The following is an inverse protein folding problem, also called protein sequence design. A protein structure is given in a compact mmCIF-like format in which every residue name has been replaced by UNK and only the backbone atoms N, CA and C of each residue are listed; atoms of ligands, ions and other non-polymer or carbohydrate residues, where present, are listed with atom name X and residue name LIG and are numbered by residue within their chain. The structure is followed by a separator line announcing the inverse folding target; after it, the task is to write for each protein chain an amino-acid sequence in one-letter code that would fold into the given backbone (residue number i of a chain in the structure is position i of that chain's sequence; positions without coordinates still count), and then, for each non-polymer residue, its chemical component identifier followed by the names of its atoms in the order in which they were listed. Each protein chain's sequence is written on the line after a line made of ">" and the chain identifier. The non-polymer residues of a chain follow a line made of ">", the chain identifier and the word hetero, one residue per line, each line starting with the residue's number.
data_IF_460290189697
#
_entry.id   IF_460290189697
#
_cell.length_a   1.000
_cell.length_b   1.000
_cell.length_c   1.000
_cell.angle_alpha   90.00
_cell.angle_beta   90.00
_cell.angle_gamma   90.00
#
_symmetry.space_group_name_H-M   'P 1'
#
loop_
_entity.id
_entity.type
_entity.pdbx_description
1 polymer ?
#
# COMPACT_ATOMS: atom_id res chain seq x y z
N UNK A 1 -45.22 -45.64 32.41
CA UNK A 1 -44.33 -45.38 30.73
C UNK A 1 -44.84 -44.54 29.58
N UNK A 2 -45.96 -43.77 29.39
CA UNK A 2 -46.85 -43.03 28.53
C UNK A 2 -45.98 -41.66 28.67
N UNK A 3 -45.77 -40.88 30.29
CA UNK A 3 -44.73 -40.24 30.32
C UNK A 3 -43.42 -39.48 29.68
N UNK A 4 -42.83 -40.68 30.03
CA UNK A 4 -41.48 -40.71 29.03
C UNK A 4 -42.04 -40.22 27.57
N UNK A 5 -42.06 -41.22 26.70
CA UNK A 5 -42.40 -40.99 25.21
C UNK A 5 -43.19 -39.68 25.07
N UNK A 6 -44.03 -39.09 25.78
CA UNK A 6 -44.57 -37.77 25.41
C UNK A 6 -43.23 -37.25 25.48
N UNK A 7 -42.63 -36.86 26.90
CA UNK A 7 -41.53 -35.95 27.22
C UNK A 7 -40.00 -36.27 25.90
N UNK A 8 -40.14 -37.62 25.60
CA UNK A 8 -39.01 -37.68 24.38
C UNK A 8 -39.83 -36.85 22.69
N UNK A 9 -40.97 -37.10 22.81
CA UNK A 9 -41.22 -36.81 21.41
C UNK A 9 -41.60 -35.27 21.25
N UNK A 10 -41.71 -34.60 22.82
CA UNK A 10 -41.90 -32.69 22.69
C UNK A 10 -40.27 -32.28 22.61
N UNK A 11 -39.42 -33.36 23.13
CA UNK A 11 -37.81 -32.58 22.66
C UNK A 11 -37.25 -32.75 21.17
N UNK A 12 -37.52 -33.61 20.55
CA UNK A 12 -37.43 -34.33 19.37
C UNK A 12 -38.30 -32.92 18.49
N UNK A 13 -39.38 -32.53 18.69
CA UNK A 13 -40.19 -31.50 18.44
C UNK A 13 -39.34 -29.96 18.48
N UNK A 14 -39.16 -29.50 19.65
CA UNK A 14 -38.08 -28.92 19.48
C UNK A 14 -36.11 -28.54 19.25
N UNK A 15 -36.17 -29.99 18.95
CA UNK A 15 -34.82 -29.96 18.70
C UNK A 15 -35.12 -30.19 17.12
N UNK A 16 -36.31 -30.30 16.44
CA UNK A 16 -36.52 -30.27 14.61
C UNK A 16 -37.03 -29.09 14.34
N UNK A 17 -37.12 -27.55 15.41
CA UNK A 17 -37.88 -26.47 15.00
C UNK A 17 -36.44 -25.64 15.15
N UNK A 18 -35.40 -25.90 16.03
CA UNK A 18 -34.02 -25.64 16.34
C UNK A 18 -33.37 -26.18 15.07
N UNK A 19 -33.28 -26.54 14.25
CA UNK A 19 -33.00 -27.17 13.07
C UNK A 19 -32.99 -26.44 11.93
N UNK A 20 -34.92 -26.08 11.77
CA UNK A 20 -35.54 -25.62 10.95
C UNK A 20 -35.18 -24.63 11.57
N UNK A 21 -34.94 -23.36 12.38
CA UNK A 21 -35.03 -22.28 12.30
C UNK A 21 -33.37 -22.21 12.20
N UNK A 22 -32.11 -22.72 12.23
CA UNK A 22 -30.75 -22.72 11.90
C UNK A 22 -30.65 -22.78 10.25
N UNK A 23 -31.78 -24.01 10.09
CA UNK A 23 -31.58 -24.02 8.73
C UNK A 23 -32.24 -22.23 7.61
N UNK A 24 -33.20 -22.07 8.51
CA UNK A 24 -33.49 -21.24 7.67
C UNK A 24 -32.93 -19.49 8.08
N UNK A 25 -32.44 -19.18 8.91
CA UNK A 25 -31.29 -18.27 9.71
C UNK A 25 -30.00 -18.79 8.25
N UNK A 26 -29.66 -19.84 8.20
CA UNK A 26 -28.38 -19.96 7.28
C UNK A 26 -28.75 -19.92 5.80
N UNK A 27 -30.00 -20.18 5.64
CA UNK A 27 -30.74 -19.89 4.24
C UNK A 27 -31.05 -18.95 3.74
N UNK A 28 -31.67 -18.21 4.78
CA UNK A 28 -31.56 -16.11 5.16
C UNK A 28 -30.25 -15.65 4.45
N UNK A 29 -29.39 -16.34 4.86
CA UNK A 29 -27.89 -15.57 5.12
C UNK A 29 -27.13 -15.62 3.46
N UNK A 30 -27.87 -16.72 2.52
CA UNK A 30 -27.57 -17.29 1.54
C UNK A 30 -28.52 -16.42 0.65
N UNK A 31 -29.69 -16.13 0.73
CA UNK A 31 -30.62 -15.07 -0.57
C UNK A 31 -30.51 -13.44 -0.27
N UNK A 32 -29.94 -13.09 0.26
CA UNK A 32 -29.60 -11.93 0.31
C UNK A 32 -28.52 -11.53 -0.97
N UNK A 33 -29.47 -11.49 -1.84
CA UNK A 33 -28.24 -11.44 -3.55
C UNK A 33 -27.14 -10.77 -3.26
N UNK A 34 -26.50 -11.53 -4.68
CA UNK A 34 -25.37 -11.06 -5.70
C UNK A 34 -24.89 -9.88 -4.73
N UNK A 35 -24.46 -9.61 -3.68
CA UNK A 35 -23.66 -8.93 -2.87
C UNK A 35 -22.61 -8.68 -2.81
N UNK A 36 -21.63 -8.50 -3.83
CA UNK A 36 -20.14 -8.77 -3.85
C UNK A 36 -19.59 -8.20 -2.08
N UNK A 37 -18.27 -8.69 -2.16
CA UNK A 37 -17.54 -8.61 -0.70
C UNK A 37 -16.93 -7.13 -1.20
N UNK A 38 -16.93 -6.22 -0.22
CA UNK A 38 -16.62 -4.47 -0.93
C UNK A 38 -14.98 -4.64 -0.05
N UNK A 39 -13.81 -4.80 -0.99
CA UNK A 39 -12.67 -4.59 -0.72
C UNK A 39 -12.25 -3.17 -0.81
N UNK A 40 -11.70 -2.45 -0.01
CA UNK A 40 -11.15 -1.32 -0.32
C UNK A 40 -9.62 -0.78 0.47
N UNK A 41 -8.89 -0.25 -0.56
CA UNK A 41 -7.52 0.49 0.20
C UNK A 41 -7.74 2.05 0.73
N UNK A 42 -6.33 1.85 1.34
CA UNK A 42 -6.10 3.61 1.67
C UNK A 42 -6.01 4.34 0.32
N UNK A 43 -4.77 4.03 -0.56
CA UNK A 43 -4.45 4.39 -1.39
C UNK A 43 -3.72 3.71 -2.67
N UNK A 44 -3.19 4.29 -4.19
CA UNK A 44 -3.02 4.11 -5.12
C UNK A 44 -2.43 2.44 -4.67
N UNK A 45 -0.91 2.55 -3.98
CA UNK A 45 0.23 1.64 -3.80
C UNK A 45 -0.59 0.22 -3.06
N UNK A 46 -1.48 0.47 -1.68
CA UNK A 46 -2.46 -0.66 -1.66
C UNK A 46 -3.41 -1.26 -3.01
N UNK A 47 -3.60 -0.39 -3.26
CA UNK A 47 -4.93 -0.75 -4.35
C UNK A 47 -3.93 -1.92 -5.39
N UNK A 48 -3.05 -1.56 -5.76
CA UNK A 48 -1.80 -2.22 -6.75
C UNK A 48 -1.57 -3.41 -6.14
N UNK A 49 -1.30 -3.80 -4.77
CA UNK A 49 -1.04 -4.86 -4.46
C UNK A 49 -2.27 -5.96 -3.84
N UNK A 50 -3.76 -5.03 -4.30
CA UNK A 50 -4.93 -5.78 -3.62
C UNK A 50 -5.62 -6.30 -5.10
N UNK A 51 -5.10 -5.57 -6.06
CA UNK A 51 -5.58 -5.47 -7.50
C UNK A 51 -4.63 -6.90 -8.49
N UNK A 52 -3.95 -6.93 -7.83
CA UNK A 52 -2.78 -8.36 -8.20
C UNK A 52 -3.13 -9.64 -7.11
N UNK A 53 -3.69 -9.57 -5.77
CA UNK A 53 -4.15 -10.54 -4.96
C UNK A 53 -5.47 -10.95 -5.79
N UNK A 54 -6.38 -10.15 -5.74
CA UNK A 54 -7.81 -10.23 -6.26
C UNK A 54 -7.91 -10.77 -7.42
N UNK A 55 -6.80 -10.98 -8.33
CA UNK A 55 -6.88 -11.05 -9.91
C UNK A 55 -7.91 -12.42 -10.27
N UNK A 56 -9.03 -12.30 -10.45
CA UNK A 56 -10.09 -13.36 -11.30
C UNK A 56 -11.01 -13.84 -10.54
N UNK A 57 -11.04 -13.04 -9.13
CA UNK A 57 -12.15 -13.21 -8.20
C UNK A 57 -13.17 -12.38 -8.22
N UNK A 58 -14.43 -12.99 -8.83
CA UNK A 58 -15.84 -12.23 -9.58
C UNK A 58 -16.71 -11.69 -8.67
N UNK A 59 -16.73 -11.95 -7.45
CA UNK A 59 -17.26 -11.35 -6.16
C UNK A 59 -16.84 -10.60 -5.32
N UNK A 60 -15.78 -10.26 -5.80
CA UNK A 60 -15.09 -9.20 -4.74
C UNK A 60 -14.95 -7.53 -5.87
N UNK A 61 -15.84 -6.50 -5.23
CA UNK A 61 -15.61 -5.09 -5.66
C UNK A 61 -14.03 -4.82 -5.14
N UNK A 62 -13.23 -3.67 -5.29
CA UNK A 62 -12.08 -3.80 -4.95
C UNK A 62 -12.24 -1.59 -5.79
N UNK A 63 -11.62 -1.31 -4.34
CA UNK A 63 -12.44 0.40 -4.45
C UNK A 63 -10.63 0.76 -4.27
N UNK A 64 -10.44 2.21 -4.23
CA UNK A 64 -9.25 3.01 -3.78
C UNK A 64 -10.20 4.07 -3.03
N UNK A 65 -9.67 4.54 -1.63
CA UNK A 65 -10.44 5.37 -0.93
C UNK A 65 -9.87 6.81 -1.33
N UNK A 66 -8.85 7.07 -1.73
CA UNK A 66 -7.96 8.03 -2.14
C UNK A 66 -8.28 7.79 -3.66
N UNK A 67 -8.29 9.30 -4.43
CA UNK A 67 -8.07 8.94 -5.78
C UNK A 67 -6.59 8.65 -6.25
N UNK A 68 -6.65 7.68 -7.50
CA UNK A 68 -4.94 7.83 -8.18
C UNK A 68 -3.79 8.54 -8.19
N UNK A 69 -4.29 9.77 -8.07
CA UNK A 69 -3.52 10.67 -8.17
C UNK A 69 -3.53 11.75 -6.84
N UNK A 70 -3.62 11.40 -5.97
CA UNK A 70 -3.31 12.15 -4.09
C UNK A 70 -2.22 11.94 -4.26
N UNK A 71 -1.40 11.18 -4.22
CA UNK A 71 0.08 10.66 -3.69
C UNK A 71 -0.09 10.66 -2.35
N UNK A 72 0.73 10.99 -1.60
CA UNK A 72 1.25 10.61 -0.10
C UNK A 72 -0.08 11.19 0.91
N UNK A 73 -0.56 9.82 1.81
CA UNK A 73 -2.08 10.02 2.29
C UNK A 73 -1.76 11.25 3.67
N UNK A 74 0.08 11.52 3.99
CA UNK A 74 0.11 12.31 5.24
C UNK A 74 -0.70 13.64 5.70
N UNK A 75 -1.43 14.24 4.68
CA UNK A 75 -2.57 15.24 4.95
C UNK A 75 -4.01 15.34 4.78
N UNK A 76 -4.09 13.68 4.21
CA UNK A 76 -5.67 13.53 3.78
C UNK A 76 -6.25 13.38 4.70
N UNK A 77 -7.72 13.79 4.61
CA UNK A 77 -9.08 13.88 5.49
C UNK A 77 -9.78 13.12 4.70
N UNK A 78 -10.12 12.39 5.43
CA UNK A 78 -11.81 11.51 5.30
C UNK A 78 -12.60 12.96 5.63
N UNK A 79 -13.71 12.16 3.94
CA UNK A 79 -15.17 13.14 3.77
C UNK A 79 -16.03 12.40 4.86
N UNK A 80 -17.21 12.88 4.37
CA UNK A 80 -19.16 12.02 4.81
C UNK A 80 -18.45 10.97 3.57
N UNK A 81 -18.28 11.31 2.59
CA UNK A 81 -18.56 10.44 1.38
C UNK A 81 -17.33 9.06 1.66
N UNK A 82 -16.18 9.50 1.80
CA UNK A 82 -15.26 8.16 2.41
C UNK A 82 -15.42 7.40 3.55
N UNK A 83 -15.83 7.98 4.40
CA UNK A 83 -16.76 7.56 5.93
C UNK A 83 -18.08 6.51 5.26
N UNK A 84 -18.62 7.23 4.34
CA UNK A 84 -19.92 5.75 3.92
C UNK A 84 -19.27 5.04 2.98
N UNK A 85 -18.51 5.41 2.31
CA UNK A 85 -17.80 3.48 1.52
C UNK A 85 -16.89 2.54 2.61
N UNK A 86 -16.19 3.01 3.41
CA UNK A 86 -15.84 2.47 4.71
C UNK A 86 -16.53 1.77 5.42
N UNK A 87 -17.69 2.44 5.67
CA UNK A 87 -19.35 1.70 6.77
C UNK A 87 -19.72 0.82 5.74
N UNK A 88 -19.48 0.87 4.39
CA UNK A 88 -20.11 -0.57 3.58
C UNK A 88 -18.87 -1.88 3.16
N UNK A 89 -17.50 -1.33 3.58
CA UNK A 89 -16.74 -2.15 3.32
C UNK A 89 -16.80 -3.11 4.26
N UNK A 90 -16.48 -4.42 3.60
CA UNK A 90 -16.21 -6.08 4.33
C UNK A 90 -14.94 -5.71 4.85
N UNK A 91 -13.67 -5.30 3.87
CA UNK A 91 -12.27 -5.49 4.23
C UNK A 91 -11.56 -3.84 4.01
N UNK A 92 -10.58 -3.21 4.63
CA UNK A 92 -9.78 -2.25 4.81
C UNK A 92 -8.33 -2.62 4.42
N UNK A 93 -7.67 -2.19 3.25
CA UNK A 93 -6.38 -2.18 3.57
C UNK A 93 -5.52 -1.26 3.32
N UNK A 94 -4.66 -1.18 4.37
CA UNK A 94 -4.45 -0.28 4.48
C UNK A 94 -2.29 -0.39 4.40
N UNK A 95 -1.80 0.71 4.22
CA UNK A 95 0.16 0.59 4.35
C UNK A 95 0.09 0.11 5.72
N UNK A 96 -0.38 1.23 6.83
CA UNK A 96 -0.08 0.79 8.17
C UNK A 96 1.36 1.70 8.49
N UNK A 97 1.67 1.48 9.99
CA UNK A 97 3.03 2.60 10.10
C UNK A 97 3.20 4.13 9.98
N UNK A 98 1.83 4.80 10.57
CA UNK A 98 1.42 5.79 10.23
C UNK A 98 1.39 6.72 8.87
N UNK A 99 1.00 5.95 8.32
CA UNK A 99 0.69 6.68 6.43
C UNK A 99 -0.82 7.00 6.64
N UNK A 100 -1.68 6.32 7.02
CA UNK A 100 -2.81 6.89 7.44
C UNK A 100 -3.26 7.63 8.73
N UNK A 101 -3.09 8.80 8.63
CA UNK A 101 -3.36 9.65 9.99
C UNK A 101 -4.84 9.17 10.66
N UNK A 102 -5.65 8.54 10.01
CA UNK A 102 -7.20 8.71 10.01
C UNK A 102 -7.66 7.61 10.51
N UNK A 103 -6.93 6.67 10.74
CA UNK A 103 -7.12 5.16 11.08
C UNK A 103 -7.74 4.97 12.18
N UNK A 104 -7.45 5.99 13.02
CA UNK A 104 -8.50 5.79 14.50
C UNK A 104 -9.61 5.83 14.90
N UNK A 105 -9.88 7.05 13.84
CA UNK A 105 -10.96 7.31 13.19
C UNK A 105 -11.91 5.84 12.80
N UNK A 106 -11.73 5.60 11.79
CA UNK A 106 -12.35 4.38 11.04
C UNK A 106 -12.30 3.32 11.94
N UNK A 107 -11.03 3.12 12.86
CA UNK A 107 -11.51 1.74 13.36
C UNK A 107 -12.72 2.24 14.99
N UNK A 108 -13.27 3.60 15.49
CA UNK A 108 -14.04 3.78 16.13
C UNK A 108 -15.70 4.26 15.76
N UNK A 109 -15.27 4.37 14.62
CA UNK A 109 -16.88 4.22 13.65
C UNK A 109 -17.64 3.12 13.06
N UNK A 110 -16.52 2.06 12.48
CA UNK A 110 -16.90 1.27 11.81
C UNK A 110 -16.66 -0.68 12.46
N UNK A 111 -17.49 -0.44 13.29
CA UNK A 111 -17.81 -1.65 13.97
C UNK A 111 -17.34 -3.38 13.06
N UNK A 112 -17.59 -3.06 12.02
CA UNK A 112 -17.34 -4.36 11.35
C UNK A 112 -16.56 -4.76 9.93
N UNK A 113 -15.53 -3.54 10.07
CA UNK A 113 -14.74 -3.88 9.01
C UNK A 113 -13.44 -4.62 9.28
N UNK A 114 -13.11 -5.38 8.63
CA UNK A 114 -11.52 -6.11 8.75
C UNK A 114 -10.50 -5.32 8.19
N UNK A 115 -10.04 -4.43 9.42
CA UNK A 115 -8.30 -3.79 8.94
C UNK A 115 -6.98 -4.57 8.16
N UNK A 116 -6.70 -5.03 7.35
CA UNK A 116 -5.38 -5.75 7.22
C UNK A 116 -4.51 -4.69 6.81
N UNK A 117 -3.22 -4.47 7.69
CA UNK A 117 -2.15 -4.00 7.95
C UNK A 117 -0.79 -4.51 7.04
N UNK A 118 -0.77 -3.91 5.97
CA UNK A 118 0.25 -4.38 5.22
C UNK A 118 2.19 -4.39 5.59
N UNK A 119 2.16 -3.24 6.50
CA UNK A 119 3.56 -3.61 7.31
C UNK A 119 3.29 -3.95 8.54
N UNK A 120 2.65 -4.71 8.96
CA UNK A 120 2.03 -5.37 10.46
C UNK A 120 3.30 -5.73 11.29
N UNK A 121 4.37 -6.93 10.25
CA UNK A 121 5.02 -8.15 10.54
C UNK A 121 6.19 -7.43 10.23
N UNK A 122 6.42 -6.03 9.64
CA UNK A 122 7.85 -5.38 9.12
C UNK A 122 8.31 -5.03 10.72
N UNK A 123 9.93 -5.53 10.77
CA UNK A 123 10.42 -5.01 11.87
C UNK A 123 11.79 -4.34 11.81
N UNK A 124 11.12 -3.12 11.24
CA UNK A 124 12.31 -1.51 11.07
C UNK A 124 11.58 -0.13 11.46
N UNK A 125 12.24 0.60 11.35
CA UNK A 125 11.47 1.74 11.69
C UNK A 125 10.48 2.57 11.11
N UNK A 126 9.47 3.27 11.74
CA UNK A 126 7.86 3.23 11.16
C UNK A 126 8.43 4.56 10.42
N UNK A 127 8.92 5.05 10.51
CA UNK A 127 9.41 6.33 9.38
C UNK A 127 9.52 5.42 7.86
N UNK A 128 10.50 4.61 7.83
CA UNK A 128 10.17 3.65 6.75
C UNK A 128 9.62 3.15 6.43
N UNK A 129 8.36 2.41 7.00
CA UNK A 129 7.97 1.42 6.61
C UNK A 129 6.22 2.48 6.31
N UNK A 130 6.46 3.52 6.46
CA UNK A 130 5.74 4.72 6.53
C UNK A 130 5.27 4.77 4.11
N UNK A 131 6.75 4.36 4.10
CA UNK A 131 6.89 4.54 2.31
C UNK A 131 7.28 3.27 1.59
N UNK A 132 6.95 1.85 2.74
CA UNK A 132 7.67 0.89 2.44
C UNK A 132 7.82 0.21 0.58
N UNK A 133 6.81 0.62 0.68
CA UNK A 133 6.29 0.03 -1.05
C UNK A 133 7.65 0.73 -2.13
N UNK A 134 8.36 1.68 -1.83
CA UNK A 134 9.43 1.81 -2.69
C UNK A 134 10.70 1.44 -2.07
N UNK A 135 11.00 0.44 -1.13
CA UNK A 135 11.89 -0.41 -1.29
C UNK A 135 11.17 -2.22 -1.58
N UNK A 136 11.65 -2.17 -3.17
CA UNK A 136 10.96 -3.79 -3.29
C UNK A 136 11.29 -4.74 -2.81
N UNK A 137 11.71 -4.86 -1.49
CA UNK A 137 12.27 -6.14 -0.88
C UNK A 137 11.00 -5.78 -0.02
N UNK A 138 10.73 -4.64 1.10
CA UNK A 138 9.23 -4.51 1.77
C UNK A 138 8.23 -4.55 0.89
N UNK A 139 8.17 -3.91 -0.54
CA UNK A 139 6.90 -4.08 -1.53
C UNK A 139 6.63 -5.72 -1.44
N UNK A 140 7.68 -6.82 -1.48
CA UNK A 140 7.05 -7.97 -1.31
C UNK A 140 7.07 -8.64 0.05
N UNK A 141 7.52 -8.24 1.08
CA UNK A 141 6.70 -8.43 2.55
C UNK A 141 5.34 -7.86 2.78
N UNK A 142 5.05 -6.20 2.51
CA UNK A 142 3.53 -5.96 2.61
C UNK A 142 2.47 -6.53 1.82
N UNK A 143 3.08 -7.11 0.75
CA UNK A 143 2.59 -8.56 -0.61
C UNK A 143 2.28 -9.56 0.39
N UNK A 144 2.74 -9.91 0.83
CA UNK A 144 2.80 -11.22 1.73
C UNK A 144 1.85 -10.98 2.62
N UNK A 145 2.17 -10.03 3.76
CA UNK A 145 1.18 -9.28 4.56
C UNK A 145 -0.13 -9.45 4.22
N UNK A 146 -0.13 -8.28 3.03
CA UNK A 146 -1.45 -8.44 2.77
C UNK A 146 -2.23 -9.77 2.22
N UNK A 147 -1.22 -10.62 1.48
CA UNK A 147 -2.21 -11.94 1.34
C UNK A 147 -2.47 -13.07 2.21
N UNK A 148 -1.85 -12.95 3.50
CA UNK A 148 -2.00 -13.83 4.51
C UNK A 148 -3.45 -13.20 4.83
N UNK A 149 -3.80 -12.01 5.63
CA UNK A 149 -4.70 -11.15 5.86
C UNK A 149 -6.02 -11.35 4.54
N UNK A 150 -5.71 -11.19 3.87
CA UNK A 150 -6.92 -11.35 2.56
C UNK A 150 -7.15 -12.94 2.89
N UNK A 151 -6.23 -14.31 3.42
CA UNK A 151 -6.79 -15.51 2.79
C UNK A 151 -7.22 -15.69 4.09
N UNK A 152 -7.07 -14.97 5.08
CA UNK A 152 -7.66 -15.01 6.53
C UNK A 152 -9.28 -14.63 7.05
N UNK A 153 -9.52 -13.13 5.99
CA UNK A 153 -10.73 -12.72 5.46
C UNK A 153 -11.63 -13.55 4.79
N UNK A 154 -11.04 -14.23 3.76
CA UNK A 154 -11.42 -14.62 2.73
C UNK A 154 -11.19 -16.33 2.56
N UNK A 155 -11.11 -17.00 3.34
CA UNK A 155 -10.72 -18.36 3.16
C UNK A 155 -11.24 -19.16 2.22
N UNK A 156 -12.19 -18.67 1.55
CA UNK A 156 -12.98 -19.49 0.21
C UNK A 156 -11.98 -19.05 -0.64
N UNK A 157 -11.47 -18.20 -1.16
CA UNK A 157 -10.47 -18.10 -2.13
C UNK A 157 -8.92 -17.60 -2.16
N UNK A 158 -8.45 -18.98 -1.12
CA UNK A 158 -7.45 -19.21 -0.63
C UNK A 158 -6.47 -19.32 -1.61
N UNK A 159 -6.81 -20.74 -2.42
CA UNK A 159 -6.04 -21.18 -3.74
C UNK A 159 -6.05 -20.34 -4.63
N UNK A 160 -6.54 -19.07 -5.05
CA UNK A 160 -6.78 -18.11 -6.15
C UNK A 160 -5.61 -17.20 -5.53
N UNK A 161 -5.81 -16.89 -4.17
CA UNK A 161 -5.11 -16.11 -3.88
C UNK A 161 -3.47 -16.47 -3.37
N UNK A 162 -3.45 -17.53 -3.26
CA UNK A 162 -2.08 -18.12 -3.01
C UNK A 162 -1.34 -17.95 -4.21
N UNK A 163 -2.15 -18.78 -5.61
CA UNK A 163 -1.68 -18.57 -7.02
C UNK A 163 -1.16 -17.14 -7.77
N UNK A 164 -2.03 -16.51 -7.34
CA UNK A 164 -1.85 -14.88 -7.33
C UNK A 164 -0.98 -14.00 -7.09
N UNK A 165 -0.35 -14.62 -5.33
CA UNK A 165 0.81 -14.23 -4.79
C UNK A 165 2.11 -14.86 -5.58
N UNK A 166 2.01 -16.18 -5.55
CA UNK A 166 3.53 -16.53 -6.47
C UNK A 166 3.61 -16.42 -7.58
N UNK A 167 2.40 -15.62 -8.41
CA UNK A 167 2.53 -15.49 -9.83
C UNK A 167 3.09 -13.67 -9.67
N UNK A 168 3.02 -13.39 -9.00
CA UNK A 168 3.32 -11.47 -9.39
C UNK A 168 4.50 -11.39 -8.06
N UNK A 169 5.04 -12.09 -7.05
CA UNK A 169 6.06 -11.82 -6.46
C UNK A 169 7.14 -12.65 -7.48
N UNK A 170 6.57 -13.69 -8.53
CA UNK A 170 7.82 -14.21 -9.13
C UNK A 170 8.26 -13.24 -10.33
N UNK A 171 6.86 -11.93 -10.39
CA UNK A 171 6.96 -11.06 -11.85
C UNK A 171 8.10 -10.12 -11.05
N UNK A 172 7.69 -9.49 -9.80
CA UNK A 172 8.71 -8.48 -8.94
C UNK A 172 9.95 -8.87 -9.07
N UNK A 173 9.84 -10.60 -8.55
CA UNK A 173 11.44 -10.63 -8.72
C UNK A 173 12.27 -11.28 -9.47
N UNK A 174 11.69 -10.14 -10.71
CA UNK A 174 12.47 -10.47 -12.57
C UNK A 174 12.56 -8.23 -12.88
N UNK A 175 12.68 -7.85 -11.61
CA UNK A 175 13.00 -6.43 -11.79
C UNK A 175 14.83 -6.87 -11.46
N UNK A 176 15.49 -5.99 -12.10
CA UNK A 176 16.76 -6.46 -12.05
C UNK A 176 17.79 -5.53 -11.39
N UNK A 177 16.90 -5.47 -9.98
CA UNK A 177 17.79 -5.28 -9.08
C UNK A 177 17.87 -6.15 -8.06
N UNK A 178 17.12 -7.48 -8.58
CA UNK A 178 17.10 -8.53 -8.18
C UNK A 178 17.83 -9.66 -9.16
N UNK A 179 18.17 -8.98 -9.71
CA UNK A 179 19.05 -10.00 -11.18
C UNK A 179 20.65 -9.84 -10.82
N UNK A 180 21.17 -9.54 -9.81
CA UNK A 180 22.62 -9.34 -9.53
C UNK A 180 23.23 -7.92 -10.54
N UNK A 181 22.55 -6.73 -10.54
CA UNK A 181 22.43 -5.66 -11.53
C UNK A 181 22.87 -4.90 -10.59
N UNK A 182 24.06 -4.05 -10.10
CA UNK A 182 23.84 -3.24 -8.86
C UNK A 182 23.35 -1.93 -9.92
N UNK A 183 23.00 -0.52 -9.39
CA UNK A 183 22.34 0.77 -10.12
C UNK A 183 24.28 1.39 -9.95
N UNK A 184 24.67 2.21 -10.84
CA UNK A 184 25.33 3.54 -10.75
C UNK A 184 25.64 4.20 -9.85
N UNK A 185 24.49 4.27 -8.79
CA UNK A 185 24.66 5.48 -7.86
C UNK A 185 24.84 4.79 -6.57
N UNK A 186 24.59 3.62 -6.47
CA UNK A 186 24.96 2.42 -5.36
C UNK A 186 26.28 2.99 -4.42
N UNK A 187 25.74 3.20 -3.03
CA UNK A 187 26.82 3.93 -2.06
C UNK A 187 27.23 5.32 -2.54
N UNK A 188 26.74 5.71 -3.15
CA UNK A 188 27.16 7.18 -3.52
C UNK A 188 25.94 8.24 -2.45
N UNK A 189 26.44 9.32 -2.52
CA UNK A 189 25.54 10.19 -1.18
C UNK A 189 24.63 10.87 -2.02
N UNK A 190 23.42 11.16 -2.01
CA UNK A 190 22.24 11.47 -2.24
C UNK A 190 21.64 13.09 -1.20
N UNK A 191 20.88 13.56 -1.74
CA UNK A 191 19.93 14.62 -1.36
C UNK A 191 18.59 14.17 -2.13
N UNK A 192 17.81 13.95 -0.85
CA UNK A 192 16.21 13.63 -1.44
C UNK A 192 15.43 14.77 -1.16
N UNK A 193 14.28 14.97 -2.35
CA UNK A 193 13.50 15.90 -2.27
C UNK A 193 11.89 14.86 -1.88
N UNK A 194 12.03 13.98 -1.53
CA UNK A 194 11.07 13.64 -0.66
C UNK A 194 11.54 12.44 -0.15
N UNK A 195 10.72 12.40 1.30
CA UNK A 195 10.98 11.38 2.15
C UNK A 195 10.44 10.20 1.82
N UNK A 196 9.72 10.08 0.99
CA UNK A 196 9.40 8.87 0.55
C UNK A 196 10.02 7.56 -0.54
N UNK A 197 11.53 8.39 -0.77
CA UNK A 197 12.53 8.35 -0.79
C UNK A 197 13.62 7.57 -0.50
N UNK A 198 13.52 7.31 1.21
CA UNK A 198 14.78 6.76 2.15
C UNK A 198 14.59 5.93 1.71
N UNK A 199 13.13 4.80 1.54
CA UNK A 199 13.58 3.28 1.71
C UNK A 199 14.23 2.61 0.60
N UNK A 200 13.93 3.50 -0.64
CA UNK A 200 15.18 2.73 -2.01
C UNK A 200 16.03 3.43 -1.23
N UNK A 201 16.41 4.43 -1.00
CA UNK A 201 18.26 4.99 -0.67
C UNK A 201 18.63 4.48 -0.32
N UNK A 202 17.95 4.11 1.23
CA UNK A 202 18.08 1.99 2.14
C UNK A 202 18.88 1.11 1.65
N UNK A 203 17.54 0.51 0.66
CA UNK A 203 17.86 -0.48 -0.48
C UNK A 203 18.98 -0.07 -1.44
N UNK A 204 19.49 0.73 -1.59
CA UNK A 204 20.41 0.93 -2.89
C UNK A 204 22.05 1.19 -1.87
N UNK A 205 21.84 1.16 -0.39
CA UNK A 205 22.71 2.05 0.26
C UNK A 205 23.50 2.78 0.09
N UNK A 206 22.41 4.03 -0.38
CA UNK A 206 23.24 5.57 -0.38
C UNK A 206 22.89 6.22 1.05
N UNK A 207 24.02 7.61 0.77
CA UNK A 207 23.93 8.01 2.12
C UNK A 207 23.20 9.32 2.05
N UNK A 208 22.36 9.82 2.91
CA UNK A 208 21.64 10.54 2.23
C UNK A 208 21.86 11.53 3.60
N UNK A 209 22.10 12.54 2.88
CA UNK A 209 22.86 13.96 3.45
C UNK A 209 21.89 15.00 4.07
N UNK A 210 20.83 15.13 3.31
CA UNK A 210 19.56 16.09 3.91
C UNK A 210 18.56 15.47 3.00
N UNK A 211 17.21 15.71 3.54
CA UNK A 211 15.85 15.38 2.98
C UNK A 211 14.99 16.53 3.15
N UNK A 212 14.95 17.23 1.82
CA UNK A 212 13.50 18.50 1.55
C UNK A 212 12.79 17.76 1.39
N UNK A 213 11.76 17.88 2.16
CA UNK A 213 10.65 16.97 2.01
C UNK A 213 9.32 17.74 1.20
N UNK A 214 9.29 17.70 -0.08
CA UNK A 214 8.24 18.00 -1.14
C UNK A 214 7.26 17.39 -1.85
N UNK A 215 6.15 16.61 -0.47
CA UNK A 215 5.19 15.77 -1.03
C UNK A 215 4.02 16.35 -1.37
N UNK A 216 3.97 17.92 -1.16
CA UNK A 216 3.15 18.49 -1.46
C UNK A 216 3.67 19.84 -1.99
N UNK A 217 2.61 20.87 -2.97
CA UNK A 217 3.15 22.03 -3.37
C UNK A 217 3.32 22.63 -1.86
N UNK A 218 4.66 23.29 -1.76
CA UNK A 218 5.25 24.20 -0.77
C UNK A 218 6.27 25.57 -0.92
N UNK A 219 6.53 26.37 -0.80
CA UNK A 219 7.63 27.29 -0.86
C UNK A 219 8.46 27.05 -0.40
N UNK A 220 9.75 26.40 -0.91
CA UNK A 220 11.45 26.64 -0.29
C UNK A 220 11.56 27.43 -0.10
N UNK A 221 11.92 27.45 1.31
CA UNK A 221 12.99 28.82 2.02
C UNK A 221 14.71 29.00 1.29
N UNK A 222 15.05 30.56 1.23
CA UNK A 222 16.32 30.50 0.31
C UNK A 222 16.76 30.04 1.55
N UNK A 223 16.92 29.57 2.76
CA UNK A 223 17.75 28.89 3.43
C UNK A 223 17.73 27.22 3.60
N UNK A 224 16.73 27.28 3.05
CA UNK A 224 16.60 25.46 2.74
C UNK A 224 17.55 25.23 1.50
N UNK A 225 17.28 26.42 0.52
CA UNK A 225 17.88 26.45 -1.08
C UNK A 225 19.33 26.42 -0.73
N UNK A 226 20.57 27.39 0.14
CA UNK A 226 21.28 27.18 0.64
C UNK A 226 21.89 26.29 1.29
N UNK A 227 21.25 25.44 2.43
CA UNK A 227 21.29 24.25 3.01
C UNK A 227 21.88 22.89 2.09
N UNK A 228 20.83 23.20 0.80
CA UNK A 228 21.47 21.74 -0.19
C UNK A 228 22.64 22.55 -1.12
N UNK A 229 22.39 23.47 -1.49
CA UNK A 229 24.07 24.10 -1.88
C UNK A 229 24.79 23.42 -1.15
N UNK A 230 25.32 23.87 0.15
CA UNK A 230 26.31 23.64 1.40
C UNK A 230 26.40 22.38 1.08
N UNK A 231 25.16 21.50 1.43
CA UNK A 231 25.90 20.05 1.35
C UNK A 231 26.71 19.40 0.05
N UNK A 232 26.15 19.90 -1.32
CA UNK A 232 26.60 19.71 -2.46
C UNK A 232 27.84 19.63 -2.33
N UNK A 233 28.52 21.50 -1.99
CA UNK A 233 29.57 21.62 -2.28
C UNK A 233 30.58 20.84 -1.53
N UNK A 234 29.85 20.37 -0.19
CA UNK A 234 30.80 19.60 1.04
C UNK A 234 30.85 17.86 0.50
N UNK A 235 30.48 17.62 -0.51
CA UNK A 235 30.16 16.53 -1.06
C UNK A 235 30.33 16.25 -2.38
N UNK A 236 30.95 16.47 -3.10
CA UNK A 236 31.79 16.22 -4.44
C UNK A 236 30.92 14.55 -4.90
N UNK A 237 30.41 14.69 -6.10
CA UNK A 237 29.56 13.22 -6.50
C UNK A 237 28.61 13.11 -6.57
N UNK A 238 27.82 13.78 -4.73
CA UNK A 238 26.32 13.97 -4.69
C UNK A 238 25.57 14.63 -5.84
N UNK A 239 24.21 13.84 -5.69
CA UNK A 239 23.58 13.87 -6.35
C UNK A 239 21.95 14.03 -5.80
N UNK A 240 20.69 14.52 -6.39
CA UNK A 240 19.51 14.66 -6.18
C UNK A 240 18.74 13.47 -6.83
N UNK A 241 17.65 13.35 -5.81
CA UNK A 241 16.64 12.67 -6.00
C UNK A 241 15.08 13.14 -5.67
N UNK A 242 14.69 13.41 -6.70
CA UNK A 242 13.29 14.40 -6.77
C UNK A 242 11.96 13.29 -7.48
N UNK A 243 10.78 14.00 -7.04
CA UNK A 243 9.47 13.89 -7.75
C UNK A 243 9.48 14.90 -8.53
N UNK A 244 9.24 14.51 -10.10
CA UNK A 244 9.23 15.68 -11.39
C UNK A 244 8.30 16.77 -10.97
N UNK A 245 6.94 16.11 -10.48
CA UNK A 245 6.07 16.83 -9.97
C UNK A 245 5.90 18.03 -8.98
N UNK A 246 6.55 18.02 -8.05
CA UNK A 246 7.04 18.64 -7.03
C UNK A 246 8.62 18.98 -6.79
N UNK A 247 9.50 18.12 -7.14
CA UNK A 247 11.20 18.30 -6.91
C UNK A 247 11.48 19.47 -8.17
N UNK A 248 10.60 19.58 -9.37
CA UNK A 248 11.29 20.40 -10.21
C UNK A 248 12.01 21.67 -10.47
N UNK A 249 11.41 22.47 -9.88
CA UNK A 249 11.43 24.01 -9.73
C UNK A 249 12.39 24.27 -8.54
N UNK A 250 12.78 23.15 -7.53
CA UNK A 250 13.82 23.06 -6.82
C UNK A 250 15.09 22.85 -7.32
N UNK A 251 14.97 21.72 -8.18
CA UNK A 251 15.97 21.01 -8.62
C UNK A 251 16.81 22.15 -9.79
N UNK A 252 15.78 22.53 -10.90
CA UNK A 252 16.26 23.99 -11.78
C UNK A 252 17.37 24.79 -11.09
N UNK A 253 16.80 25.19 -10.04
CA UNK A 253 16.62 25.98 -9.25
C UNK A 253 18.30 25.89 -8.25
N UNK A 254 18.82 24.96 -7.78
CA UNK A 254 19.56 24.31 -7.50
C UNK A 254 21.09 24.12 -8.61
N UNK A 255 20.58 23.59 -9.92
CA UNK A 255 21.27 23.38 -10.97
C UNK A 255 21.46 24.97 -11.59
N UNK A 256 21.04 25.87 -11.70
CA UNK A 256 21.94 26.88 -11.75
C UNK A 256 22.88 27.57 -11.10
N UNK A 257 22.68 27.21 -9.66
CA UNK A 257 24.01 27.25 -8.67
C UNK A 257 24.89 26.71 -8.60
N UNK A 258 24.63 24.70 -8.60
CA UNK A 258 25.68 23.88 -8.94
C UNK A 258 25.58 23.15 -9.71
N UNK A 259 26.94 22.65 -10.30
CA UNK A 259 26.89 21.53 -11.45
C UNK A 259 26.26 20.13 -10.39
N UNK A 260 24.92 19.43 -10.86
CA UNK A 260 24.69 18.32 -9.79
C UNK A 260 23.94 17.79 -10.79
N UNK A 261 23.97 16.69 -10.89
CA UNK A 261 23.05 15.67 -11.39
C UNK A 261 21.58 15.14 -10.86
N UNK A 262 20.43 15.53 -11.63
CA UNK A 262 19.23 15.39 -10.43
C UNK A 262 18.36 14.33 -11.52
N UNK A 263 17.98 12.90 -10.60
CA UNK A 263 17.43 11.83 -11.10
C UNK A 263 15.71 12.24 -10.97
N UNK A 264 15.37 12.12 -11.80
CA UNK A 264 13.66 12.38 -11.38
C UNK A 264 12.97 10.95 -11.59
N UNK A 265 12.37 10.32 -10.24
CA UNK A 265 11.97 9.02 -9.73
C UNK A 265 10.31 9.37 -9.40
N UNK A 266 10.19 8.14 -9.94
CA UNK A 266 8.27 8.19 -9.61
C UNK A 266 8.25 7.37 -8.03
N UNK A 267 7.14 8.17 -7.28
CA UNK A 267 7.09 7.51 -5.94
C UNK A 267 5.82 6.47 -6.09
N UNK A 268 5.94 5.96 -7.19
CA UNK A 268 4.63 4.94 -7.05
C UNK A 268 3.51 5.45 -6.42
N UNK A 269 2.65 6.32 -6.43
CA UNK A 269 1.47 6.60 -5.54
C UNK A 269 0.64 7.22 -6.54
N UNK A 270 1.02 7.36 -8.24
CA UNK A 270 -0.34 7.87 -8.77
C UNK A 270 -0.28 6.60 -10.15
N UNK A 271 -1.01 6.37 -10.74
CA UNK A 271 -1.67 5.64 -11.64
C UNK A 271 -3.11 5.29 -12.00
N UNK A 272 -2.93 4.41 -13.27
CA UNK A 272 -4.41 3.79 -13.32
C UNK A 272 -5.06 2.48 -12.88
N UNK A 273 -5.87 2.55 -12.23
CA UNK A 273 -6.54 2.01 -11.38
C UNK A 273 -6.77 0.09 -12.03
N UNK A 274 -6.45 -0.41 -13.44
CA UNK A 274 -6.65 -1.37 -14.29
C UNK A 274 -5.32 -1.52 -14.29
N UNK A 275 -4.03 -1.33 -14.17
CA UNK A 275 -3.05 -1.36 -14.25
C UNK A 275 -2.31 -2.10 -13.24
N UNK A 276 -2.72 -3.88 -13.58
CA UNK A 276 -1.54 -4.89 -12.90
C UNK A 276 -0.06 -4.48 -12.74
N UNK A 277 0.55 -4.24 -13.75
CA UNK A 277 1.84 -4.13 -13.59
C UNK A 277 2.28 -2.50 -13.27
N UNK A 278 1.71 -1.59 -13.18
CA UNK A 278 2.45 -0.47 -12.51
C UNK A 278 3.47 -0.60 -11.48
N UNK A 279 3.73 -1.23 -11.00
CA UNK A 279 4.76 -1.52 -9.70
C UNK A 279 5.93 -1.90 -10.86
N UNK A 280 6.11 -2.91 -11.11
CA UNK A 280 6.83 -3.51 -11.85
C UNK A 280 7.20 -2.40 -12.89
N UNK A 281 6.59 -2.28 -13.74
CA UNK A 281 6.99 -1.06 -14.77
C UNK A 281 7.91 0.29 -14.74
N UNK A 282 7.39 0.67 -13.43
CA UNK A 282 7.60 1.91 -12.84
C UNK A 282 8.70 1.91 -12.33
N UNK A 283 8.91 1.01 -11.05
CA UNK A 283 10.53 0.62 -10.14
C UNK A 283 11.42 0.14 -11.01
N UNK A 284 10.95 -0.24 -12.02
CA UNK A 284 12.42 -0.68 -13.30
C UNK A 284 12.70 0.04 -14.08
N UNK A 285 11.71 1.37 -14.34
CA UNK A 285 12.22 2.97 -14.97
C UNK A 285 12.83 3.37 -13.45
N UNK A 286 12.74 3.46 -12.70
CA UNK A 286 13.21 4.56 -11.12
C UNK A 286 14.47 3.75 -11.48
N UNK A 287 15.07 2.71 -11.95
CA UNK A 287 16.25 1.74 -11.25
C UNK A 287 17.10 1.96 -12.87
N UNK A 288 16.30 1.80 -13.80
CA UNK A 288 17.28 2.48 -15.24
C UNK A 288 17.54 3.84 -15.03
N UNK A 289 16.84 4.62 -14.51
CA UNK A 289 17.19 6.13 -14.12
C UNK A 289 18.78 5.98 -13.61
N UNK A 290 18.47 5.63 -12.17
CA UNK A 290 19.29 5.74 -11.52
C UNK A 290 20.93 5.28 -11.81
N UNK A 291 20.72 4.14 -13.02
CA UNK A 291 21.59 3.55 -13.43
C UNK A 291 22.69 4.26 -14.89
N UNK A 292 22.22 4.68 -15.50
CA UNK A 292 22.36 5.99 -15.97
C UNK A 292 22.57 7.74 -15.61
#
# INVERSE_FOLDING_TARGET
>A
MKNKYAFIAGLLAVIGIIVIAAGIYAGKKNESGNDKIEVVTSFYPMYVLANNLLDGIEDVNLSCLSEPKTGCLHDFQLTPDDMKLLDKADIFIINGSGAENFIDKVISECDNLVIINGTENLDEDEELLMHAWMNPMRYLMEFEDIAQGLIEALPQYKEQIEKNNIAYTKAVGKISVFSSHTPAVTGKSVILFSEAFEPLAKYLSLKVLLVVDLDEEREVSSAEVKEVIDALNANPGAFIMADETYGKKLAETIQNEVDVKVYFIDPLTRGELQDKNYYIDNMAKNLEILDN
#
